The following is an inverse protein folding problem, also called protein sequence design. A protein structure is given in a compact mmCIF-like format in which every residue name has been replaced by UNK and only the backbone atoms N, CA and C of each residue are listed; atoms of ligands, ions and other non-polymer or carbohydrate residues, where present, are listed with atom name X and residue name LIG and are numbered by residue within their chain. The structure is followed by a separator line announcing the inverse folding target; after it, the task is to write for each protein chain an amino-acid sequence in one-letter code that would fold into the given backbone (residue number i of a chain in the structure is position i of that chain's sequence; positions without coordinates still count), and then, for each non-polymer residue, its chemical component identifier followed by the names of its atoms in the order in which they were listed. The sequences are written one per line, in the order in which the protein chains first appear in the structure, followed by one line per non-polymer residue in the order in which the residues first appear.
data_IF_353363471187
#
_entry.id   IF_353363471187
#
_cell.length_a   1.000
_cell.length_b   1.000
_cell.length_c   1.000
_cell.angle_alpha   90.00
_cell.angle_beta   90.00
_cell.angle_gamma   90.00
#
_symmetry.space_group_name_H-M   'P 1'
#
loop_
_entity.id
_entity.type
_entity.pdbx_description
1 polymer ?
#
# COMPACT_ATOMS: atom_id res chain seq x y z
N UNK A 1 1.78 25.37 -1.76
CA UNK A 1 2.14 23.63 -2.28
C UNK A 1 3.53 23.75 -2.37
N UNK A 2 4.68 24.63 -2.99
CA UNK A 2 6.60 24.28 -2.46
C UNK A 2 6.90 24.57 -1.20
N UNK A 3 6.15 25.21 -0.45
CA UNK A 3 6.68 25.48 0.78
C UNK A 3 6.23 24.04 1.49
N UNK A 4 4.94 23.86 1.64
CA UNK A 4 4.46 22.56 2.14
C UNK A 4 5.26 20.89 1.90
N UNK A 5 5.39 21.04 0.50
CA UNK A 5 6.25 20.03 0.18
C UNK A 5 7.52 20.15 0.69
N UNK A 6 7.80 21.70 1.17
CA UNK A 6 9.67 21.93 1.86
C UNK A 6 9.62 20.92 3.22
N UNK A 7 8.37 21.41 3.38
CA UNK A 7 8.33 21.12 5.54
C UNK A 7 7.64 19.67 5.46
N UNK A 8 7.25 18.85 4.22
CA UNK A 8 7.06 17.61 4.11
C UNK A 8 8.04 16.87 3.78
N UNK A 9 9.18 17.04 3.14
CA UNK A 9 10.47 16.69 2.71
C UNK A 9 11.43 16.66 4.29
N UNK A 10 11.40 17.78 4.83
CA UNK A 10 12.11 17.89 6.13
C UNK A 10 11.45 16.97 7.81
N UNK A 11 10.51 17.00 7.28
CA UNK A 11 9.24 16.07 8.12
C UNK A 11 9.83 14.49 8.14
N UNK A 12 9.92 14.15 6.89
CA UNK A 12 9.81 12.58 6.69
C UNK A 12 11.91 12.11 6.17
N UNK A 13 13.03 13.33 5.95
CA UNK A 13 13.93 13.28 5.95
C UNK A 13 14.62 12.56 7.18
N UNK A 14 13.88 12.49 8.78
CA UNK A 14 14.20 12.54 9.68
C UNK A 14 13.62 11.30 10.46
N UNK A 15 14.39 10.15 10.47
CA UNK A 15 14.30 8.86 11.00
C UNK A 15 13.52 9.37 12.54
N UNK A 16 13.44 10.31 12.99
CA UNK A 16 13.57 10.12 14.49
C UNK A 16 11.88 11.20 14.30
N UNK A 17 11.03 11.54 13.23
CA UNK A 17 9.94 12.35 13.48
C UNK A 17 8.70 11.37 12.27
N UNK A 18 9.43 10.82 11.47
CA UNK A 18 8.61 9.63 10.97
C UNK A 18 8.25 8.67 11.66
N UNK A 19 7.00 8.92 12.18
CA UNK A 19 6.29 7.71 13.16
C UNK A 19 5.53 6.85 11.97
N UNK A 20 5.46 5.87 12.48
CA UNK A 20 4.96 4.69 11.30
C UNK A 20 3.05 5.01 11.02
N UNK A 21 2.84 6.06 11.56
CA UNK A 21 1.33 6.54 11.06
C UNK A 21 1.31 8.36 10.35
N UNK A 22 2.37 8.68 10.09
CA UNK A 22 2.56 9.82 9.21
C UNK A 22 1.91 9.87 7.81
N UNK A 23 1.20 10.25 7.46
CA UNK A 23 0.04 10.15 6.20
C UNK A 23 -0.32 11.26 6.18
N UNK A 24 0.07 12.17 4.58
CA UNK A 24 -0.49 13.40 4.00
C UNK A 24 -1.47 12.99 2.87
N UNK A 25 -2.73 13.10 3.33
CA UNK A 25 -3.58 12.64 2.15
C UNK A 25 -3.55 14.70 1.26
N UNK A 26 -3.26 14.56 -0.23
CA UNK A 26 -3.31 15.67 -1.22
C UNK A 26 -5.08 15.33 -1.56
N UNK A 27 -5.98 16.41 -1.33
CA UNK A 27 -7.21 16.31 -2.38
C UNK A 27 -7.32 17.01 -3.30
N UNK A 28 -7.94 16.47 -4.71
CA UNK A 28 -8.14 16.94 -5.28
C UNK A 28 -6.91 17.44 -6.37
N UNK A 29 -5.66 16.66 -5.82
CA UNK A 29 -4.67 16.78 -6.63
C UNK A 29 -4.42 15.83 -8.44
N UNK A 30 -4.13 16.26 -9.37
CA UNK A 30 -4.18 15.77 -10.30
C UNK A 30 -3.31 14.81 -10.77
N UNK A 31 -2.82 14.08 -11.57
CA UNK A 31 -1.60 13.39 -12.02
C UNK A 31 -0.32 13.85 -12.46
N UNK A 32 -0.83 15.38 -12.96
CA UNK A 32 -0.19 16.53 -13.92
C UNK A 32 0.86 17.35 -12.51
N UNK A 33 0.38 17.21 -12.02
CA UNK A 33 0.44 17.98 -10.51
C UNK A 33 1.11 17.41 -9.52
N UNK A 34 0.91 16.05 -9.64
CA UNK A 34 2.05 15.10 -8.74
C UNK A 34 2.94 14.99 -9.20
N UNK A 35 3.13 14.68 -10.98
CA UNK A 35 4.42 14.63 -11.30
C UNK A 35 5.41 15.72 -10.87
N UNK A 36 4.60 16.91 -11.25
CA UNK A 36 5.30 18.49 -10.44
C UNK A 36 6.10 18.56 -9.35
N UNK A 37 4.98 17.87 -8.69
CA UNK A 37 5.63 17.90 -6.85
C UNK A 37 6.36 17.02 -6.43
N UNK A 38 6.59 15.76 -6.97
CA UNK A 38 7.32 14.67 -6.97
C UNK A 38 9.01 14.79 -6.69
N UNK A 39 9.75 15.68 -7.72
CA UNK A 39 10.76 15.97 -7.40
C UNK A 39 11.55 16.81 -6.03
N UNK A 40 10.11 17.86 -5.64
CA UNK A 40 10.52 18.41 -4.84
C UNK A 40 10.21 17.92 -3.12
N UNK A 41 9.87 16.88 -3.60
CA UNK A 41 9.63 15.36 -1.81
C UNK A 41 10.62 14.08 -2.28
N UNK A 42 12.06 14.74 -2.48
CA UNK A 42 12.51 13.22 -2.36
C UNK A 42 13.07 12.23 -1.70
N UNK A 43 12.48 12.42 -0.51
CA UNK A 43 12.67 11.69 1.17
C UNK A 43 11.07 10.88 1.10
N UNK A 44 10.08 11.36 0.07
CA UNK A 44 8.76 10.59 0.09
C UNK A 44 8.55 10.05 -0.92
N UNK A 45 7.29 9.19 -0.40
CA UNK A 45 6.13 8.50 -1.58
C UNK A 45 5.17 8.86 -1.93
N UNK A 46 4.36 8.90 -3.50
CA UNK A 46 3.08 9.11 -3.11
C UNK A 46 2.45 7.94 -3.71
N UNK A 47 1.65 7.74 -3.02
CA UNK A 47 0.12 6.41 -3.34
C UNK A 47 -0.85 7.06 -3.79
N UNK A 48 -1.25 7.00 -5.04
CA UNK A 48 -2.54 7.01 -5.36
C UNK A 48 -3.67 5.75 -5.71
N UNK A 49 -4.49 5.98 -4.44
CA UNK A 49 -5.25 5.10 -4.78
C UNK A 49 -7.07 5.35 -5.35
N UNK A 50 -6.88 6.54 -5.48
CA UNK A 50 -8.47 7.38 -6.04
C UNK A 50 -7.96 8.52 -6.85
N UNK A 51 -8.70 8.55 -7.72
CA UNK A 51 -8.40 9.71 -8.79
C UNK A 51 -8.35 11.01 -8.16
N UNK A 52 -8.99 11.68 -6.88
CA UNK A 52 -9.43 12.58 -6.57
C UNK A 52 -8.01 12.93 -4.92
N UNK A 53 -7.10 12.16 -4.82
CA UNK A 53 -6.44 11.85 -3.73
C UNK A 53 -5.33 10.85 -3.87
N UNK A 54 -4.21 11.23 -3.45
CA UNK A 54 -2.92 10.98 -3.35
C UNK A 54 -2.26 11.00 -2.10
N UNK A 55 -2.10 9.80 -1.59
CA UNK A 55 -0.92 10.05 -0.05
C UNK A 55 -0.01 10.22 0.09
N UNK A 56 0.60 10.47 0.75
CA UNK A 56 2.38 11.30 1.00
C UNK A 56 2.80 10.43 2.16
N UNK A 57 3.88 9.56 2.00
CA UNK A 57 4.22 8.80 3.00
C UNK A 57 5.82 8.80 2.95
N UNK A 58 6.39 8.69 4.07
CA UNK A 58 7.87 8.79 3.88
C UNK A 58 8.77 7.49 3.04
N UNK A 59 9.42 7.34 2.18
CA UNK A 59 9.95 6.74 1.35
C UNK A 59 10.55 4.85 1.90
N UNK A 60 10.00 3.98 1.13
CA UNK A 60 10.02 3.06 1.78
C UNK A 60 8.99 2.59 2.76
N UNK A 61 7.89 3.28 3.35
CA UNK A 61 7.15 3.02 4.28
C UNK A 61 6.09 2.67 3.20
N UNK A 62 5.79 1.33 2.51
CA UNK A 62 5.22 0.37 2.17
C UNK A 62 4.21 -0.62 2.73
N UNK A 63 3.48 -0.98 2.48
CA UNK A 63 2.44 -2.19 2.95
C UNK A 63 3.36 -3.27 3.19
N UNK A 64 4.40 -3.74 2.35
CA UNK A 64 5.16 -4.99 2.51
C UNK A 64 5.87 -5.13 3.56
N UNK A 65 6.63 -3.52 4.12
CA UNK A 65 7.41 -3.14 4.98
C UNK A 65 6.77 -3.41 6.59
N UNK A 66 5.39 -3.12 6.48
CA UNK A 66 4.28 -3.34 7.32
C UNK A 66 4.35 -4.74 7.80
N UNK A 67 4.10 -5.73 7.08
CA UNK A 67 4.13 -7.14 7.14
C UNK A 67 5.18 -7.78 7.93
N UNK A 68 6.45 -7.36 7.07
CA UNK A 68 7.95 -7.11 7.65
C UNK A 68 7.94 -7.35 9.07
N UNK A 69 7.58 -6.05 9.72
CA UNK A 69 7.61 -5.52 11.29
C UNK A 69 6.98 -6.25 12.03
N UNK A 70 5.62 -6.37 11.46
CA UNK A 70 4.22 -7.12 12.05
C UNK A 70 4.90 -9.07 12.62
N UNK A 71 5.46 -9.68 11.69
CA UNK A 71 5.97 -11.15 11.53
C UNK A 71 6.89 -11.09 12.33
N UNK A 72 7.92 -10.14 12.41
CA UNK A 72 9.01 -9.85 13.38
C UNK A 72 8.77 -9.55 14.40
N UNK A 73 7.66 -8.74 14.82
CA UNK A 73 7.32 -8.56 15.96
C UNK A 73 6.52 -10.39 16.62
N UNK A 74 6.09 -11.08 15.70
CA UNK A 74 4.82 -11.88 16.75
C UNK A 74 5.71 -13.00 16.10
N UNK A 75 7.03 -13.33 15.34
CA UNK A 75 7.84 -14.34 15.56
C UNK A 75 6.87 -15.23 14.50
N UNK A 76 6.54 -14.77 13.15
CA UNK A 76 5.89 -15.39 12.19
C UNK A 76 6.60 -15.45 10.91
N UNK A 77 6.64 -16.54 10.29
CA UNK A 77 7.42 -16.57 9.01
C UNK A 77 6.65 -15.99 8.18
N UNK A 78 7.33 -15.88 6.93
CA UNK A 78 6.82 -14.99 5.84
C UNK A 78 5.53 -16.12 5.05
N UNK A 79 6.28 -17.36 5.40
CA UNK A 79 5.80 -18.38 4.81
C UNK A 79 3.95 -18.87 4.92
N UNK A 80 4.03 -18.39 6.30
CA UNK A 80 2.60 -17.97 6.90
C UNK A 80 1.53 -16.99 7.04
N UNK A 81 1.96 -16.14 5.64
CA UNK A 81 1.62 -15.03 5.89
C UNK A 81 0.24 -15.33 4.59
N UNK A 82 -0.47 -14.39 4.49
CA UNK A 82 -1.90 -13.90 3.97
C UNK A 82 -2.08 -12.76 3.35
N UNK A 83 -2.19 -12.61 2.32
CA UNK A 83 -2.60 -10.81 2.01
C UNK A 83 -3.83 -10.75 1.00
N UNK A 84 -4.83 -9.77 1.67
CA UNK A 84 -5.85 -9.22 0.71
C UNK A 84 -5.85 -7.97 0.14
N UNK A 85 -5.74 -7.72 -1.32
CA UNK A 85 -5.85 -5.98 -1.69
C UNK A 85 -6.84 -6.21 -3.24
N UNK A 86 -6.91 -5.17 -3.65
CA UNK A 86 -8.16 -4.48 -4.49
C UNK A 86 -7.56 -2.78 -5.50
N UNK A 87 -6.16 -2.37 -4.70
CA UNK A 87 -5.47 -1.03 -5.10
C UNK A 87 -4.22 -1.23 -5.46
N UNK A 88 -3.61 -0.42 -6.18
CA UNK A 88 -2.47 -0.06 -7.24
C UNK A 88 -1.42 -0.29 -5.38
N UNK A 89 -1.67 0.33 -4.43
CA UNK A 89 -0.74 0.47 -3.44
C UNK A 89 -0.44 -1.09 -2.67
N UNK A 90 -1.64 -1.86 -3.23
CA UNK A 90 -1.30 -3.41 -2.69
C UNK A 90 -0.57 -4.35 -3.22
N UNK A 91 -0.26 -4.09 -4.69
CA UNK A 91 0.60 -4.49 -5.51
C UNK A 91 1.90 -4.98 -4.77
N UNK A 92 2.34 -4.39 -3.76
CA UNK A 92 3.99 -4.73 -3.15
C UNK A 92 3.65 -5.89 -2.31
N UNK A 93 2.50 -5.44 -1.10
CA UNK A 93 1.78 -6.72 -0.45
C UNK A 93 1.85 -7.81 -0.93
N UNK A 94 0.64 -7.72 -2.23
CA UNK A 94 0.36 -8.78 -2.79
C UNK A 94 1.64 -9.76 -3.48
N UNK A 95 2.74 -9.35 -3.99
CA UNK A 95 3.81 -9.85 -4.53
C UNK A 95 4.20 -10.16 -3.19
N UNK A 96 4.54 -9.68 -2.26
CA UNK A 96 5.56 -10.22 -0.97
C UNK A 96 5.33 -10.86 -0.03
N UNK A 97 3.84 -11.17 0.09
CA UNK A 97 2.86 -11.76 1.32
C UNK A 97 3.32 -13.46 0.77
N UNK A 98 3.51 -14.48 1.59
CA UNK A 98 3.19 -16.19 1.25
C UNK A 98 2.26 -16.55 0.07
N UNK A 99 1.01 -15.68 0.37
CA UNK A 99 -0.37 -16.12 -0.30
C UNK A 99 -0.83 -14.50 -0.71
N UNK A 100 -0.45 -13.88 -1.94
CA UNK A 100 -1.67 -12.52 -2.33
C UNK A 100 -2.63 -12.82 -3.08
N UNK A 101 -3.62 -12.38 -2.56
CA UNK A 101 -4.84 -12.57 -3.06
C UNK A 101 -5.59 -11.24 -3.35
N UNK A 102 -5.65 -10.85 -4.55
CA UNK A 102 -6.37 -9.92 -5.41
C UNK A 102 -7.98 -10.00 -5.00
N UNK A 103 -8.68 -9.19 -4.91
CA UNK A 103 -10.28 -8.97 -4.99
C UNK A 103 -10.69 -9.36 -6.18
N UNK A 104 -11.97 -9.31 -6.57
CA UNK A 104 -12.75 -9.43 -8.31
C UNK A 104 -12.86 -8.89 -8.25
N UNK A 105 -13.52 -7.02 -7.38
CA UNK A 105 -13.42 -5.83 -8.37
C UNK A 105 -11.78 -5.32 -8.37
N UNK A 106 -11.15 -5.71 -8.05
CA UNK A 106 -9.20 -5.16 -8.40
C UNK A 106 -9.23 -5.02 -9.69
N UNK A 107 -8.16 -4.23 -10.34
CA UNK A 107 -7.74 -3.71 -11.21
C UNK A 107 -7.28 -4.76 -11.86
N UNK A 108 -6.57 -4.98 -13.32
CA UNK A 108 -6.02 -5.77 -13.56
C UNK A 108 -4.74 -6.28 -13.55
N UNK A 109 -4.05 -5.01 -13.43
CA UNK A 109 -2.38 -4.47 -12.83
C UNK A 109 -2.18 -5.70 -11.05
N UNK A 110 -3.56 -5.50 -10.31
CA UNK A 110 -3.26 -5.79 -9.35
C UNK A 110 -3.65 -6.94 -9.17
N UNK A 111 -4.98 -7.73 -10.02
CA UNK A 111 -4.83 -9.21 -10.28
C UNK A 111 -3.70 -9.94 -10.91
N UNK A 112 -2.54 -9.16 -11.86
CA UNK A 112 -1.54 -9.57 -12.08
C UNK A 112 -0.64 -9.79 -10.93
N UNK A 113 -0.75 -8.64 -9.67
CA UNK A 113 0.37 -9.14 -8.74
C UNK A 113 -0.01 -10.45 -7.83
N UNK A 114 -1.01 -10.84 -7.71
CA UNK A 114 -1.66 -11.82 -6.88
C UNK A 114 -1.15 -13.66 -7.04
N UNK A 115 -1.34 -14.11 -6.09
CA UNK A 115 -0.97 -15.74 -6.69
C UNK A 115 -2.75 -16.05 -6.79
N UNK A 116 -3.76 -15.86 -6.09
CA UNK A 116 -5.00 -15.73 -6.34
C UNK A 116 -5.90 -14.48 -6.56
N UNK A 117 -7.06 -15.05 -7.31
CA UNK A 117 -8.01 -13.66 -7.35
C UNK A 117 -9.51 -14.25 -7.11
N UNK A 118 -9.86 -13.84 -5.88
CA UNK A 118 -11.14 -14.30 -5.56
C UNK A 118 -12.28 -13.31 -6.17
N UNK A 119 -13.58 -13.60 -5.81
CA UNK A 119 -14.50 -12.81 -6.03
C UNK A 119 -14.23 -11.43 -5.22
N UNK A 120 -15.26 -10.63 -5.82
CA UNK A 120 -15.69 -9.44 -5.14
C UNK A 120 -16.72 -9.11 -3.41
N UNK A 121 -16.04 -8.39 -3.03
CA UNK A 121 -16.07 -8.11 -1.33
C UNK A 121 -17.58 -8.54 -1.19
N UNK A 122 -18.49 -7.48 -2.06
CA UNK A 122 -20.19 -8.26 -1.73
C UNK A 122 -20.35 -9.50 -2.34
N UNK A 123 -19.39 -10.17 -2.72
CA UNK A 123 -19.35 -12.12 -2.96
C UNK A 123 -19.09 -12.48 -2.09
N UNK A 124 -18.86 -11.88 -0.65
CA UNK A 124 -17.54 -12.68 0.23
C UNK A 124 -16.40 -13.29 0.14
N UNK A 125 -15.73 -12.42 -0.95
CA UNK A 125 -14.65 -12.78 -1.69
C UNK A 125 -13.52 -13.39 -0.77
N UNK A 126 -13.02 -12.26 0.49
CA UNK A 126 -12.30 -12.86 1.37
C UNK A 126 -12.41 -14.03 2.22
N UNK A 127 -14.25 -14.65 2.40
CA UNK A 127 -14.36 -15.75 2.86
C UNK A 127 -14.35 -17.24 2.02
N UNK A 128 -14.25 -16.72 0.53
CA UNK A 128 -13.97 -17.72 -0.13
C UNK A 128 -12.69 -18.22 -0.44
N UNK A 129 -12.24 -16.81 -0.60
CA UNK A 129 -10.24 -17.44 -0.45
C UNK A 129 -10.03 -18.05 0.49
N UNK A 130 -10.88 -18.02 1.54
CA UNK A 130 -9.87 -18.46 3.29
C UNK A 130 -10.20 -20.27 3.53
N UNK A 131 -11.28 -20.29 2.58
CA UNK A 131 -11.91 -21.29 2.26
C UNK A 131 -11.44 -22.57 1.45
N UNK A 132 -10.83 -21.56 0.06
CA UNK A 132 -9.73 -21.93 -1.19
C UNK A 132 -8.27 -22.65 -0.42
N UNK A 133 -7.96 -21.74 0.57
CA UNK A 133 -6.68 -22.06 1.23
C UNK A 133 -6.60 -22.71 2.49
N UNK A 134 -8.16 -23.64 3.01
CA UNK A 134 -8.11 -24.45 4.13
C UNK A 134 -7.95 -23.82 5.17
N UNK A 135 -8.22 -22.69 5.51
CA UNK A 135 -7.82 -21.72 6.48
C UNK A 135 -9.00 -21.49 7.37
N UNK A 136 -10.37 -21.52 6.94
CA UNK A 136 -11.62 -22.33 7.78
C UNK A 136 -12.58 -22.90 6.94
#
# INVERSE_FOLDING_TARGET
IREMCQKLDEKFASPQHAGPTDVVTFMGITEEEEKEIRPSIPTCEIGRWYPAFADVTAKGDTKQKGIDEIIRYFGIKLEETMAFGDGGNDITMLRHAAIGVAMGQAKEDVKAAANYVTAPIDEDGISKAMKHFGII
#
